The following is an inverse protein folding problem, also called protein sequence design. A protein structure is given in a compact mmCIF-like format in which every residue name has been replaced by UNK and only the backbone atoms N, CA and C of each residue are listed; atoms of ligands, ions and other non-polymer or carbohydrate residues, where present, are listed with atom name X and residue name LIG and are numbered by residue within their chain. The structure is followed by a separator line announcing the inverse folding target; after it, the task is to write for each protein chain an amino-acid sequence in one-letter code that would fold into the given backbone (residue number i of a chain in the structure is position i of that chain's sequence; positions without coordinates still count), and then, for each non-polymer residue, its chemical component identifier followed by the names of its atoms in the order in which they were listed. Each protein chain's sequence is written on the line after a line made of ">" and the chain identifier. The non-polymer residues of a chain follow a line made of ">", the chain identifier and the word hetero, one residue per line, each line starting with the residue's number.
data_IF_692568536203
#
_entry.id   IF_692568536203
#
_cell.length_a   1.000
_cell.length_b   1.000
_cell.length_c   1.000
_cell.angle_alpha   90.00
_cell.angle_beta   90.00
_cell.angle_gamma   90.00
#
_symmetry.space_group_name_H-M   'P 1'
#
loop_
_entity.id
_entity.type
_entity.pdbx_description
1 polymer ?
#
# COMPACT_ATOMS: atom_id res chain seq x y z
N UNK A 1 -11.12 -7.66 3.20
CA UNK A 1 -9.78 -8.04 2.87
C UNK A 1 -9.59 -7.87 1.29
N UNK A 2 -10.13 -8.66 0.63
CA UNK A 2 -10.07 -8.86 -0.94
C UNK A 2 -10.09 -7.42 -1.68
N UNK A 3 -11.00 -7.11 -1.37
CA UNK A 3 -11.16 -5.29 -2.00
C UNK A 3 -9.93 -4.14 -1.86
N UNK A 4 -9.86 -4.22 -0.52
CA UNK A 4 -8.77 -3.38 0.28
C UNK A 4 -7.74 -3.55 -0.82
N UNK A 5 -7.35 -5.24 -0.53
CA UNK A 5 -6.14 -5.46 -1.24
C UNK A 5 -5.34 -5.13 -2.38
N UNK A 6 -6.70 -5.23 -3.39
CA UNK A 6 -6.58 -5.09 -4.89
C UNK A 6 -6.61 -3.37 -4.55
N UNK A 7 -6.60 -2.57 -3.99
CA UNK A 7 -6.47 -0.83 -4.15
C UNK A 7 -5.19 -0.70 -3.86
N UNK A 8 -4.64 -1.18 -2.58
CA UNK A 8 -3.26 -1.47 -2.06
C UNK A 8 -2.60 -1.78 -3.17
N UNK A 9 -2.52 -2.74 -4.12
CA UNK A 9 -1.55 -3.45 -5.17
C UNK A 9 -1.52 -2.38 -6.19
N UNK A 10 -2.74 -1.61 -6.49
CA UNK A 10 -3.30 -0.49 -7.54
C UNK A 10 -2.60 0.59 -6.79
N UNK A 11 -2.62 1.27 -5.90
CA UNK A 11 -1.71 2.42 -5.39
C UNK A 11 -0.08 2.29 -5.08
N UNK A 12 0.37 0.93 -4.77
CA UNK A 12 1.97 1.04 -5.08
C UNK A 12 2.46 0.46 -6.85
N UNK A 13 0.91 0.06 -7.35
CA UNK A 13 1.87 -0.01 -8.70
C UNK A 13 1.79 1.57 -9.60
N UNK A 14 0.87 2.41 -9.27
CA UNK A 14 0.44 3.40 -10.17
C UNK A 14 1.85 4.67 -8.92
N UNK A 15 1.99 4.01 -7.90
CA UNK A 15 3.57 4.86 -7.74
C UNK A 15 4.39 4.73 -8.17
N UNK A 16 5.11 3.17 -8.77
CA UNK A 16 5.84 2.92 -9.83
C UNK A 16 5.97 3.21 -11.20
N UNK A 17 4.56 3.23 -11.91
CA UNK A 17 3.88 3.35 -12.97
C UNK A 17 2.57 4.98 -12.45
N UNK A 18 3.42 6.16 -12.58
CA UNK A 18 3.03 7.55 -12.51
C UNK A 18 2.28 7.55 -13.83
N UNK A 19 0.78 6.69 -14.48
CA UNK A 19 0.05 7.40 -15.61
C UNK A 19 -0.93 7.99 -15.37
N UNK A 20 -1.79 8.12 -14.06
CA UNK A 20 -2.64 8.87 -13.83
C UNK A 20 -2.29 9.36 -12.51
N UNK A 21 -2.34 10.59 -11.92
CA UNK A 21 -2.39 10.91 -10.86
C UNK A 21 -3.95 10.68 -10.01
N UNK A 22 -5.32 10.67 -10.57
CA UNK A 22 -6.29 10.78 -10.34
C UNK A 22 -6.78 9.45 -9.57
N UNK A 23 -5.85 8.05 -10.85
CA UNK A 23 -5.60 7.00 -10.59
C UNK A 23 -4.77 6.36 -9.45
N UNK A 24 -3.88 7.12 -8.74
CA UNK A 24 -3.04 6.93 -7.56
C UNK A 24 -3.78 7.31 -6.69
N UNK A 25 -4.07 9.00 -6.66
CA UNK A 25 -4.65 9.33 -5.46
C UNK A 25 -6.28 8.44 -5.15
N UNK A 26 -6.47 8.54 -5.86
CA UNK A 26 -8.00 7.78 -5.64
C UNK A 26 -7.79 6.10 -4.94
N UNK A 27 -6.79 5.43 -5.48
CA UNK A 27 -6.30 3.75 -5.18
C UNK A 27 -5.77 4.12 -3.79
N UNK A 28 -4.87 4.94 -3.21
CA UNK A 28 -4.56 5.29 -1.71
C UNK A 28 -5.79 5.64 -0.94
N UNK A 29 -6.55 6.47 -1.43
CA UNK A 29 -7.67 6.43 -0.84
C UNK A 29 -8.52 5.45 -0.52
N UNK A 30 -9.09 5.10 -1.72
CA UNK A 30 -10.09 3.88 -1.08
C UNK A 30 -9.15 2.69 -1.12
N UNK A 31 -7.74 2.59 -0.79
CA UNK A 31 -7.02 1.44 -0.02
C UNK A 31 -7.41 1.62 1.48
N UNK A 32 -7.09 2.81 1.47
CA UNK A 32 -6.63 3.54 2.96
C UNK A 32 -7.86 3.40 4.06
N UNK A 33 -9.03 3.68 3.41
CA UNK A 33 -10.62 3.74 3.80
C UNK A 33 -10.77 2.09 4.04
N UNK A 34 -10.68 1.31 2.79
CA UNK A 34 -11.15 -0.06 3.28
C UNK A 34 -10.23 -0.87 4.01
N UNK A 35 -9.07 -0.15 3.98
CA UNK A 35 -8.33 -1.40 5.19
C UNK A 35 -8.69 -0.67 6.73
N UNK A 36 -8.78 0.74 6.79
CA UNK A 36 -9.41 1.17 8.46
C UNK A 36 -10.51 0.45 8.78
N UNK A 37 -11.70 0.26 7.86
CA UNK A 37 -12.81 -0.67 8.10
C UNK A 37 -12.41 -1.91 8.20
N UNK A 38 -11.42 -2.74 7.67
CA UNK A 38 -11.39 -3.60 7.89
C UNK A 38 -10.95 -3.90 9.27
N UNK A 39 -9.81 -2.96 9.84
CA UNK A 39 -9.33 -2.84 11.09
C UNK A 39 -10.76 -2.72 12.03
N UNK A 40 -11.05 -1.67 12.05
CA UNK A 40 -11.94 -2.00 12.97
C UNK A 40 -13.61 -3.02 12.92
N UNK A 41 -13.28 -3.46 12.25
CA UNK A 41 -13.94 -5.00 12.10
C UNK A 41 -13.36 -5.72 13.20
N UNK A 42 -11.94 -6.26 12.20
CA UNK A 42 -10.80 -6.98 13.23
C UNK A 42 -11.21 -6.76 14.81
N UNK A 43 -11.01 -5.64 15.19
CA UNK A 43 -11.20 -4.77 16.69
C UNK A 43 -12.50 -4.67 17.40
N UNK A 44 -13.70 -5.35 16.83
CA UNK A 44 -15.05 -5.34 17.01
C UNK A 44 -15.90 -4.19 16.97
N UNK A 45 -15.31 -3.12 16.45
CA UNK A 45 -16.34 -2.18 15.80
C UNK A 45 -17.12 -2.03 14.77
N UNK A 46 -18.18 -1.49 14.73
CA UNK A 46 -19.13 -1.39 13.44
C UNK A 46 -18.61 -1.01 12.63
N UNK A 47 -19.61 -1.12 11.27
CA UNK A 47 -19.11 -1.15 9.66
C UNK A 47 -19.20 0.87 10.28
N UNK A 48 -18.59 1.50 9.65
CA UNK A 48 -18.53 2.70 9.38
C UNK A 48 -18.55 3.13 7.87
N UNK A 49 -19.53 3.80 7.53
CA UNK A 49 -19.53 4.40 6.00
C UNK A 49 -18.74 5.83 6.30
N UNK A 50 -18.32 6.04 4.39
CA UNK A 50 -18.03 7.44 4.51
C UNK A 50 -16.75 8.36 4.74
N UNK A 51 -17.11 9.03 5.73
CA UNK A 51 -15.73 10.16 6.40
C UNK A 51 -15.74 10.17 7.82
N UNK A 52 -17.05 9.37 8.58
CA UNK A 52 -16.84 9.13 9.95
C UNK A 52 -15.77 8.41 10.17
N UNK A 53 -15.19 6.95 9.77
CA UNK A 53 -13.96 6.62 9.42
C UNK A 53 -12.95 7.34 10.44
N UNK A 54 -12.52 8.54 10.05
CA UNK A 54 -11.37 9.21 10.53
C UNK A 54 -11.62 9.54 12.31
N UNK A 55 -12.92 10.03 12.30
CA UNK A 55 -13.11 10.29 13.88
C UNK A 55 -13.11 9.20 14.46
N UNK A 56 -13.69 7.94 13.98
CA UNK A 56 -14.20 6.53 14.93
C UNK A 56 -12.50 6.27 15.28
N UNK A 57 -11.37 6.14 13.90
CA UNK A 57 -10.31 5.40 14.33
C UNK A 57 -9.18 6.44 14.83
N UNK A 58 -9.29 7.62 14.92
CA UNK A 58 -8.55 8.73 15.76
C UNK A 58 -8.78 8.30 17.18
N UNK A 59 -10.21 8.37 18.31
CA UNK A 59 -9.84 7.85 19.41
C UNK A 59 -8.79 7.03 19.92
N UNK A 60 -9.19 6.03 18.85
CA UNK A 60 -8.16 4.52 19.65
C UNK A 60 -7.08 4.55 19.09
N UNK A 61 -6.67 4.84 17.95
CA UNK A 61 -5.59 4.77 16.42
C UNK A 61 -5.18 6.11 16.06
N UNK A 62 -4.90 7.18 16.56
CA UNK A 62 -4.32 8.65 16.16
C UNK A 62 -3.45 8.56 15.36
N UNK A 63 -2.13 7.79 15.23
CA UNK A 63 -1.52 7.50 14.04
C UNK A 63 -2.11 7.16 12.91
N UNK A 64 -3.21 6.33 12.72
CA UNK A 64 -3.84 5.54 11.50
C UNK A 64 -4.41 6.59 11.10
N UNK A 65 -5.40 7.23 12.10
CA UNK A 65 -6.05 8.32 11.70
C UNK A 65 -5.24 9.76 10.73
N UNK A 66 -4.18 10.29 11.48
CA UNK A 66 -3.09 11.12 11.14
C UNK A 66 -2.55 10.74 9.75
N UNK A 67 -2.03 9.30 9.54
CA UNK A 67 -2.19 8.40 8.19
C UNK A 67 -3.08 8.54 7.38
N UNK A 68 -4.08 8.00 7.56
CA UNK A 68 -5.51 8.40 6.49
C UNK A 68 -5.76 9.71 6.24
N UNK A 69 -5.56 10.82 7.34
CA UNK A 69 -5.82 12.25 7.28
C UNK A 69 -4.99 12.84 5.63
N UNK A 70 -3.89 12.41 6.28
CA UNK A 70 -2.66 12.79 4.85
C UNK A 70 -3.23 12.41 3.45
N UNK A 71 -3.58 10.94 3.51
CA UNK A 71 -3.86 10.47 2.65
C UNK A 71 -5.29 11.08 1.59
N UNK A 72 -6.13 11.84 2.51
CA UNK A 72 -7.73 12.34 2.25
C UNK A 72 -7.21 13.79 1.84
N UNK A 73 -6.40 14.44 2.51
CA UNK A 73 -6.16 15.74 2.30
C UNK A 73 -5.75 15.64 0.96
N UNK A 74 -4.46 14.96 0.76
CA UNK A 74 -3.77 14.98 -1.01
C UNK A 74 -4.56 14.63 -2.00
N UNK A 75 -5.70 13.73 -1.89
CA UNK A 75 -6.92 13.12 -2.74
C UNK A 75 -7.38 14.42 -3.07
N UNK A 76 -7.65 15.36 -1.89
CA UNK A 76 -8.49 16.55 -2.10
C UNK A 76 -7.90 18.22 -2.72
N UNK A 77 -6.06 17.82 -2.78
CA UNK A 77 -5.55 18.47 -3.58
C UNK A 77 -4.44 18.28 -4.34
N UNK A 78 -4.63 17.20 -4.91
CA UNK A 78 -3.85 16.31 -6.10
C UNK A 78 -3.07 17.17 -6.91
N UNK A 79 -3.87 18.18 -7.66
CA UNK A 79 -3.29 18.96 -8.30
C UNK A 79 -1.82 19.65 -7.46
N UNK A 80 -1.53 20.08 -6.28
CA UNK A 80 -0.57 20.15 -5.93
C UNK A 80 0.69 19.63 -5.65
N UNK A 81 0.42 18.23 -6.17
CA UNK A 81 1.38 17.39 -6.22
C UNK A 81 2.61 17.61 -7.35
N UNK A 82 3.57 17.72 -7.35
CA UNK A 82 4.29 17.07 -8.35
C UNK A 82 3.95 15.76 -8.90
N UNK A 83 3.61 15.31 -9.94
CA UNK A 83 3.91 13.84 -10.26
C UNK A 83 3.88 13.54 -11.49
N UNK A 84 5.33 13.74 -11.49
CA UNK A 84 6.04 13.22 -13.16
C UNK A 84 5.49 12.15 -13.68
N UNK A 85 4.86 12.51 -14.64
CA UNK A 85 3.88 11.40 -16.02
C UNK A 85 4.99 10.59 -16.80
N UNK A 86 5.72 9.58 -16.43
CA UNK A 86 6.22 8.61 -17.12
C UNK A 86 7.56 8.46 -16.68
N UNK A 87 8.04 9.22 -15.46
CA UNK A 87 9.31 8.73 -14.83
C UNK A 87 9.15 7.45 -13.88
N UNK A 88 9.54 5.93 -14.65
CA UNK A 88 9.47 4.87 -13.76
C UNK A 88 10.18 5.03 -12.60
N UNK A 89 9.40 4.49 -11.13
CA UNK A 89 10.34 4.91 -9.92
C UNK A 89 10.84 3.48 -9.89
N UNK A 90 11.82 3.71 -8.96
CA UNK A 90 12.20 2.65 -7.84
C UNK A 90 12.59 3.13 -6.76
N UNK A 91 12.68 3.85 -6.35
CA UNK A 91 13.10 4.30 -5.18
C UNK A 91 11.23 4.61 -4.32
N UNK A 92 10.64 4.72 -3.14
CA UNK A 92 10.15 5.55 -2.36
C UNK A 92 10.58 6.30 -1.48
N UNK A 93 10.46 7.72 -2.38
CA UNK A 93 10.49 8.83 -2.24
C UNK A 93 10.08 9.89 -2.54
N UNK A 94 10.22 11.46 -1.83
CA UNK A 94 9.88 12.15 -1.97
C UNK A 94 8.01 12.13 -1.34
N UNK A 95 7.36 13.30 -1.91
CA UNK A 95 6.31 13.47 -1.15
C UNK A 95 4.71 12.48 -1.61
N UNK A 96 5.17 11.76 -2.94
CA UNK A 96 4.43 10.77 -3.19
C UNK A 96 4.59 9.54 -2.59
N UNK A 97 5.88 9.41 -2.53
CA UNK A 97 6.63 8.53 -2.03
C UNK A 97 6.08 8.02 0.21
N UNK A 98 6.02 9.17 0.56
CA UNK A 98 5.44 9.44 2.11
C UNK A 98 4.00 8.99 2.10
N UNK A 99 3.10 9.52 0.90
CA UNK A 99 1.76 8.99 0.73
C UNK A 99 1.28 7.64 1.05
N UNK A 100 2.59 6.96 -0.06
CA UNK A 100 2.95 5.49 -0.11
C UNK A 100 2.63 4.95 1.46
N UNK A 101 4.06 5.67 1.94
CA UNK A 101 4.51 4.77 3.16
C UNK A 101 3.28 5.13 4.34
N UNK A 102 2.48 6.64 4.06
CA UNK A 102 1.38 6.10 5.24
C UNK A 102 0.25 5.29 5.05
N UNK A 103 0.21 4.66 3.41
CA UNK A 103 -0.81 3.93 3.46
C UNK A 103 -0.11 2.46 4.13
N UNK A 104 1.39 2.24 3.91
CA UNK A 104 1.86 1.00 4.44
C UNK A 104 1.67 1.23 5.49
N UNK A 105 1.70 2.50 6.60
CA UNK A 105 1.42 1.90 7.74
C UNK A 105 -0.05 1.58 8.38
N UNK A 106 -0.50 2.24 7.69
CA UNK A 106 -2.50 1.90 7.49
C UNK A 106 -2.30 -0.13 7.25
N UNK A 107 -1.83 -0.54 6.13
CA UNK A 107 -1.73 -1.59 5.78
C UNK A 107 -0.73 -2.66 6.89
N UNK A 108 -0.14 -2.12 7.10
CA UNK A 108 0.76 -2.94 8.27
C UNK A 108 -0.01 -3.58 9.37
N UNK A 109 -0.54 -2.55 10.06
CA UNK A 109 -1.23 -2.36 11.51
C UNK A 109 -2.65 -3.55 10.72
N UNK A 110 -3.50 -3.31 9.68
CA UNK A 110 -4.46 -4.29 9.27
C UNK A 110 -3.92 -5.61 9.35
N UNK A 111 -3.07 -5.77 8.48
CA UNK A 111 -2.54 -7.18 8.20
C UNK A 111 -2.26 -8.10 9.79
N UNK A 112 -1.78 -7.08 10.47
CA UNK A 112 -1.05 -7.88 12.12
C UNK A 112 -2.25 -8.04 12.77
N UNK A 113 -3.51 -7.12 12.49
CA UNK A 113 -4.97 -7.60 13.20
C UNK A 113 -5.18 -9.01 12.77
N UNK A 114 -4.99 -9.95 11.30
CA UNK A 114 -5.28 -11.03 10.71
C UNK A 114 -4.22 -11.88 10.67
N UNK A 115 -3.05 -11.59 11.74
CA UNK A 115 -2.17 -12.53 11.90
C UNK A 115 -0.88 -12.72 10.95
N UNK A 116 -1.07 -11.40 9.93
CA UNK A 116 -0.15 -11.17 8.76
C UNK A 116 0.99 -10.36 8.98
N UNK A 117 2.30 -10.83 8.61
CA UNK A 117 3.27 -9.87 8.62
C UNK A 117 3.58 -9.02 7.16
N UNK A 118 2.38 -8.35 6.82
CA UNK A 118 3.27 -7.47 5.67
C UNK A 118 4.58 -6.82 5.39
N UNK A 119 5.63 -7.44 4.62
CA UNK A 119 6.87 -6.29 4.61
C UNK A 119 6.54 -5.29 4.21
N UNK A 120 8.01 -4.41 4.76
CA UNK A 120 7.85 -3.10 4.39
C UNK A 120 8.14 -2.54 2.98
N UNK A 121 7.13 -1.98 1.93
CA UNK A 121 7.85 -1.51 0.84
C UNK A 121 8.96 -1.13 0.85
N UNK A 122 10.15 0.16 1.34
CA UNK A 122 11.18 -0.17 1.10
C UNK A 122 11.73 -0.85 1.00
N UNK A 123 11.70 -1.64 1.85
CA UNK A 123 12.46 -3.36 2.36
C UNK A 123 12.46 -4.10 1.08
N UNK A 124 10.93 -4.51 0.78
CA UNK A 124 10.70 -5.37 0.17
C UNK A 124 11.27 -4.77 -1.54
N UNK A 125 10.69 -3.61 -2.19
CA UNK A 125 10.89 -3.16 -3.55
C UNK A 125 12.64 -3.39 -3.54
N UNK A 126 13.37 -2.83 -2.23
CA UNK A 126 15.31 -2.50 -2.57
C UNK A 126 15.38 -3.81 -2.66
N UNK A 127 15.08 -5.32 -2.04
CA UNK A 127 15.74 -6.36 -2.52
C UNK A 127 15.70 -6.31 -3.76
N UNK A 128 14.80 -6.40 -4.48
CA UNK A 128 14.44 -6.43 -6.01
C UNK A 128 15.26 -5.34 -6.76
N UNK A 129 15.93 -4.24 -6.76
CA UNK A 129 16.42 -3.36 -6.96
C UNK A 129 18.02 -3.98 -7.09
N UNK A 130 18.31 -3.84 -5.54
CA UNK A 130 19.77 -4.27 -5.25
C UNK A 130 20.30 -5.68 -5.56
N UNK A 131 19.68 -6.87 -4.98
CA UNK A 131 19.82 -8.09 -5.20
C UNK A 131 19.30 -8.84 -6.54
N UNK A 132 17.99 -8.24 -6.93
CA UNK A 132 18.02 -8.79 -8.44
C UNK A 132 17.84 -8.03 -9.60
N UNK A 133 18.61 -6.80 -10.03
CA UNK A 133 18.55 -6.06 -10.70
C UNK A 133 17.25 -5.25 -11.13
N UNK A 134 16.24 -5.06 -10.50
CA UNK A 134 15.25 -4.69 -11.12
C UNK A 134 15.54 -3.65 -11.75
N UNK A 135 15.03 -3.20 -12.89
CA UNK A 135 14.91 -1.68 -13.20
C UNK A 135 13.48 -1.07 -13.79
N UNK A 136 12.41 -2.42 -13.36
CA UNK A 136 10.93 -1.65 -13.87
C UNK A 136 10.13 -2.63 -13.14
N UNK A 137 9.14 -2.48 -12.17
CA UNK A 137 7.97 -2.98 -11.61
C UNK A 137 7.11 -3.32 -13.23
N UNK A 138 6.11 -3.74 -13.17
CA UNK A 138 5.27 -3.85 -14.11
C UNK A 138 3.86 -5.03 -13.73
N UNK A 139 4.02 -5.33 -12.14
CA UNK A 139 2.71 -5.99 -12.10
C UNK A 139 3.30 -5.58 -10.27
N UNK A 140 1.89 -6.01 -9.69
CA UNK A 140 1.72 -5.90 -8.09
C UNK A 140 0.48 -6.58 -7.84
N UNK A 141 0.95 -7.63 -7.18
CA UNK A 141 -0.40 -8.06 -6.68
C UNK A 141 -0.60 -8.65 -5.50
N UNK A 142 -0.79 -8.11 -3.84
CA UNK A 142 -1.03 -8.65 -3.14
C UNK A 142 -2.79 -9.09 -2.66
N UNK A 143 -2.17 -11.15 -2.32
CA UNK A 143 -3.31 -11.53 -2.04
C UNK A 143 -3.52 -12.22 -0.58
N UNK A 144 -3.84 -11.57 0.61
CA UNK A 144 -4.36 -11.92 1.66
C UNK A 144 -4.47 -13.32 1.58
N UNK A 145 -5.36 -13.93 1.33
CA UNK A 145 -6.07 -15.07 1.29
C UNK A 145 -5.07 -15.87 0.89
N UNK A 146 -4.08 -15.92 0.17
CA UNK A 146 -3.20 -16.46 0.03
C UNK A 146 -1.95 -16.82 0.62
N UNK A 147 -2.47 -15.38 1.29
CA UNK A 147 -0.90 -15.17 1.99
C UNK A 147 0.38 -14.75 1.10
N UNK A 148 -0.03 -14.25 -0.18
CA UNK A 148 1.18 -14.05 -1.35
C UNK A 148 1.31 -12.68 -1.75
N UNK A 149 2.55 -12.23 -2.03
CA UNK A 149 2.80 -10.93 -2.75
C UNK A 149 3.47 -11.38 -3.97
N UNK A 150 3.02 -11.34 -5.38
CA UNK A 150 3.27 -11.46 -6.55
C UNK A 150 3.57 -9.78 -7.37
N UNK A 151 5.15 -10.29 -7.66
CA UNK A 151 5.52 -9.34 -8.21
C UNK A 151 6.35 -9.48 -9.83
N UNK A 152 5.70 -8.88 -10.75
CA UNK A 152 6.50 -8.84 -11.87
C UNK A 152 7.60 -7.79 -12.17
N UNK A 153 8.64 -7.96 -12.57
CA UNK A 153 9.74 -6.85 -12.87
C UNK A 153 10.34 -7.14 -14.08
N UNK A 154 10.97 -6.08 -14.72
CA UNK A 154 12.11 -6.22 -15.95
C UNK A 154 13.25 -6.41 -15.19
N UNK A 155 14.33 -7.07 -15.19
CA UNK A 155 16.08 -6.91 -14.85
C UNK A 155 16.66 -6.41 -16.02
N UNK A 156 17.89 -5.94 -15.08
CA UNK A 156 19.04 -5.62 -15.75
C UNK A 156 19.71 -6.06 -17.49
N UNK A 157 19.51 -7.52 -17.45
CA UNK A 157 19.13 -8.13 -18.97
C UNK A 157 18.10 -7.70 -19.94
N UNK A 158 17.33 -6.93 -19.36
CA UNK A 158 15.79 -7.34 -20.17
C UNK A 158 14.75 -7.82 -20.47
N UNK A 159 15.09 -8.68 -19.28
CA UNK A 159 14.27 -10.34 -19.47
C UNK A 159 13.23 -9.86 -18.07
N UNK A 160 12.02 -10.01 -18.42
CA UNK A 160 10.40 -10.32 -17.67
C UNK A 160 10.72 -11.27 -16.68
N UNK A 161 10.52 -11.16 -15.31
CA UNK A 161 10.68 -12.02 -14.37
C UNK A 161 9.42 -11.96 -13.58
N UNK A 162 8.65 -13.22 -12.84
CA UNK A 162 7.81 -13.15 -11.82
C UNK A 162 8.55 -13.48 -10.45
N UNK A 163 7.71 -12.66 -9.64
CA UNK A 163 8.29 -13.18 -8.17
C UNK A 163 7.18 -13.64 -7.56
N UNK A 164 7.30 -14.71 -6.62
CA UNK A 164 5.94 -14.67 -5.62
C UNK A 164 6.36 -14.79 -4.56
N UNK A 165 6.13 -13.93 -3.50
CA UNK A 165 6.73 -13.75 -1.65
C UNK A 165 5.29 -14.28 -0.97
N UNK A 166 5.95 -15.32 -0.04
CA UNK A 166 4.78 -15.33 1.02
C UNK A 166 5.00 -14.15 2.23
N UNK A 167 3.76 -13.90 2.49
CA UNK A 167 3.05 -12.85 3.70
C UNK A 167 3.36 -13.96 4.96
N UNK A 168 4.25 -13.46 5.35
CA UNK A 168 4.41 -14.36 6.55
C UNK A 168 2.82 -14.40 7.63
N UNK A 169 2.99 -15.34 8.44
CA UNK A 169 2.04 -15.40 9.58
C UNK A 169 3.20 -14.52 10.65
N UNK A 170 2.24 -14.29 11.52
CA UNK A 170 2.93 -13.97 13.00
C UNK A 170 2.83 -15.33 13.54
N UNK A 171 3.74 -15.83 13.75
CA UNK A 171 3.63 -17.24 14.94
C UNK A 171 3.11 -16.59 16.16
N UNK A 172 2.46 -17.80 16.71
CA UNK A 172 2.32 -17.86 18.00
C UNK A 172 3.83 -18.16 18.33
N UNK A 173 4.60 -17.17 18.80
CA UNK A 173 6.19 -17.58 19.31
C UNK A 173 5.34 -17.90 20.74
N UNK A 174 5.05 -19.29 20.87
CA UNK A 174 5.00 -19.71 22.04
C UNK A 174 5.19 -19.46 23.53
#
# INVERSE_FOLDING_TARGET
>A
MKSSARWLSTAIYQYFHPDCPHCFFGALYHAGRDLLRAHLIAHGGDLVEGWEIEATIGERWPDLAEAFGRIRWARAHWQSYAFPQFENRLQIEGALGELLLSLENIARSVYRSYGLRLPKFQTFFGEFIHRRGARRFFSIDIQPDQETISLGYENDAGKLKLARRKILRMGNDA
#
